data_IF_422612893667
#
_entry.id   IF_422612893667
#
_cell.length_a   1.000
_cell.length_b   1.000
_cell.length_c   1.000
_cell.angle_alpha   90.00
_cell.angle_beta   90.00
_cell.angle_gamma   90.00
#
_symmetry.space_group_name_H-M   'P 1'
#
loop_
_entity.id
_entity.type
_entity.pdbx_description
1 polymer ?
#
# COMPACT_ATOMS: atom_id res chain seq x y z
N UNK A 1 -19.88 -9.07 -2.34
CA UNK A 1 -19.07 -8.16 -2.87
C UNK A 1 -17.73 -9.18 -2.53
N UNK A 2 -17.01 -8.95 -3.75
CA UNK A 2 -15.57 -9.74 -3.76
C UNK A 2 -14.79 -8.87 -3.20
N UNK A 3 -13.69 -9.19 -2.12
CA UNK A 3 -12.60 -8.17 -1.57
C UNK A 3 -11.46 -8.47 -2.37
N UNK A 4 -10.83 -7.25 -2.89
CA UNK A 4 -9.66 -7.66 -3.26
C UNK A 4 -8.28 -8.07 -2.25
N UNK A 5 -7.44 -9.06 -2.91
CA UNK A 5 -6.05 -9.32 -2.07
C UNK A 5 -5.08 -8.52 -2.91
N UNK A 6 -4.08 -7.90 -1.95
CA UNK A 6 -2.91 -7.34 -2.54
C UNK A 6 -1.97 -7.92 -1.94
N UNK A 7 -0.87 -8.34 -2.43
CA UNK A 7 0.48 -8.60 -2.61
C UNK A 7 1.77 -7.76 -2.69
N UNK A 8 2.44 -7.26 -1.41
CA UNK A 8 3.93 -7.11 -1.96
C UNK A 8 4.64 -7.63 -1.35
N UNK A 9 5.66 -7.86 -2.66
CA UNK A 9 6.92 -8.39 -2.42
C UNK A 9 8.20 -7.92 -2.98
N UNK A 10 7.92 -6.45 -3.00
CA UNK A 10 8.94 -5.59 -3.07
C UNK A 10 8.96 -4.04 -1.78
N UNK A 11 10.24 -3.68 -1.71
CA UNK A 11 10.26 -2.87 -0.78
C UNK A 11 9.07 -1.25 -1.16
N UNK A 12 8.62 -0.91 -0.48
CA UNK A 12 7.31 -0.12 -0.52
C UNK A 12 6.55 0.96 0.50
N UNK A 13 6.07 2.22 0.57
CA UNK A 13 5.80 2.92 1.38
C UNK A 13 4.32 2.97 1.04
N UNK A 14 3.35 2.45 2.35
CA UNK A 14 1.95 2.35 2.27
C UNK A 14 1.23 3.31 3.30
N UNK A 15 0.61 3.87 2.77
CA UNK A 15 -0.12 5.13 3.68
C UNK A 15 -1.59 5.60 3.54
N UNK A 16 -2.06 6.38 4.43
CA UNK A 16 -3.64 6.37 3.90
C UNK A 16 -4.03 7.91 3.33
N UNK A 17 -4.54 8.33 2.87
CA UNK A 17 -5.11 9.56 1.92
C UNK A 17 -6.66 9.06 1.11
N UNK A 18 -7.57 9.95 2.02
CA UNK A 18 -8.74 10.31 2.01
C UNK A 18 -9.47 8.48 1.78
N UNK A 19 -9.23 7.84 2.88
CA UNK A 19 -10.06 6.57 2.74
C UNK A 19 -9.24 5.58 1.95
N UNK A 20 -8.23 5.69 1.15
CA UNK A 20 -7.68 5.27 0.36
C UNK A 20 -6.44 4.45 0.61
N UNK A 21 -5.99 3.57 0.18
CA UNK A 21 -4.60 2.80 0.45
C UNK A 21 -3.42 3.44 -0.64
N UNK A 22 -2.34 3.79 -0.32
CA UNK A 22 -1.71 4.83 -1.15
C UNK A 22 -0.17 4.01 -1.13
N UNK A 23 0.35 3.29 -2.25
CA UNK A 23 1.30 2.91 -2.37
C UNK A 23 2.65 3.23 -3.50
N UNK A 24 3.68 4.13 -2.77
CA UNK A 24 5.18 4.62 -3.13
C UNK A 24 6.00 3.85 -3.44
N UNK A 25 6.50 3.35 -4.04
CA UNK A 25 7.94 2.59 -4.78
C UNK A 25 9.01 3.37 -4.47
N UNK A 26 9.75 3.10 -3.30
CA UNK A 26 10.81 4.02 -3.10
C UNK A 26 11.95 4.28 -4.31
N UNK A 27 12.03 2.92 -5.25
CA UNK A 27 12.50 3.17 -6.44
C UNK A 27 12.68 3.99 -7.32
N UNK A 28 11.30 4.53 -7.47
CA UNK A 28 10.66 5.52 -8.38
C UNK A 28 11.23 7.15 -8.02
N UNK A 29 11.57 7.08 -6.51
CA UNK A 29 11.68 8.73 -5.55
C UNK A 29 12.83 8.92 -6.11
N UNK A 30 13.73 7.72 -6.24
CA UNK A 30 15.37 7.82 -6.64
C UNK A 30 15.98 7.66 -7.76
N UNK A 31 14.87 8.08 -9.01
CA UNK A 31 14.92 8.07 -10.44
C UNK A 31 14.83 9.03 -10.91
N UNK A 32 15.50 9.66 -12.06
CA UNK A 32 15.38 10.89 -12.69
C UNK A 32 14.47 10.71 -13.42
N UNK A 33 13.12 10.24 -12.76
CA UNK A 33 11.87 10.07 -13.45
C UNK A 33 11.34 11.60 -13.55
N UNK A 34 10.25 12.02 -14.73
CA UNK A 34 9.50 13.63 -14.59
C UNK A 34 8.09 13.23 -13.31
N UNK A 35 7.97 14.29 -12.96
CA UNK A 35 6.66 14.26 -12.14
C UNK A 35 5.50 13.80 -12.71
N UNK A 36 5.26 13.84 -13.74
CA UNK A 36 4.59 13.16 -14.42
C UNK A 36 4.61 11.51 -14.36
N UNK A 37 5.32 11.20 -14.30
CA UNK A 37 5.94 9.48 -14.19
C UNK A 37 5.54 9.19 -12.50
N UNK A 38 6.46 10.03 -11.61
CA UNK A 38 6.53 9.78 -10.62
C UNK A 38 5.03 10.26 -9.93
N UNK A 39 3.75 10.18 -10.39
CA UNK A 39 2.87 10.48 -9.69
C UNK A 39 2.01 8.73 -10.63
N UNK A 40 2.27 8.71 -11.65
CA UNK A 40 1.49 7.42 -12.25
C UNK A 40 2.09 6.38 -11.59
N UNK A 41 3.46 6.23 -11.22
CA UNK A 41 3.82 5.16 -10.13
C UNK A 41 3.05 5.46 -8.58
N UNK A 42 2.07 6.43 -8.20
CA UNK A 42 1.52 6.13 -7.22
C UNK A 42 0.16 5.21 -7.31
N UNK A 43 -0.17 4.27 -6.81
CA UNK A 43 -1.12 3.65 -6.74
C UNK A 43 -1.98 3.68 -5.73
N UNK A 44 -3.58 3.84 -6.01
CA UNK A 44 -4.25 3.95 -5.23
C UNK A 44 -5.20 2.91 -4.71
N UNK A 45 -6.30 2.30 -3.57
CA UNK A 45 -7.21 1.31 -4.13
C UNK A 45 -7.78 1.57 -2.39
N UNK A 46 -8.97 1.56 -2.77
CA UNK A 46 -10.06 1.81 -1.69
C UNK A 46 -9.98 0.88 -0.83
N UNK A 47 -10.14 1.55 0.63
CA UNK A 47 -9.71 0.33 1.90
C UNK A 47 -11.09 -0.55 2.04
N UNK A 48 -11.83 -0.04 1.70
CA UNK A 48 -13.43 -0.60 1.30
C UNK A 48 -13.05 -2.22 0.74
N UNK A 49 -12.76 -1.96 -0.48
CA UNK A 49 -12.69 -3.07 -1.56
C UNK A 49 -11.44 -4.26 -0.76
N UNK A 50 -10.49 -3.74 0.31
CA UNK A 50 -9.76 -4.79 0.28
C UNK A 50 -9.71 -5.71 1.22
N UNK A 51 -9.80 -6.70 1.30
CA UNK A 51 -9.61 -8.00 1.79
C UNK A 51 -8.81 -8.20 2.85
N UNK A 52 -7.53 -8.72 2.12
CA UNK A 52 -6.47 -9.35 2.43
C UNK A 52 -4.86 -8.34 2.08
N UNK A 53 -4.28 -8.23 2.88
CA UNK A 53 -3.12 -7.36 2.17
C UNK A 53 -1.83 -8.32 2.73
N UNK A 54 -0.74 -8.61 2.24
CA UNK A 54 0.40 -9.44 2.07
C UNK A 54 1.37 -8.95 1.89
N UNK A 55 1.99 -8.72 3.64
CA UNK A 55 3.31 -7.96 3.04
C UNK A 55 4.56 -8.79 3.26
N UNK A 56 5.15 -9.02 2.17
CA UNK A 56 5.81 -9.90 1.83
C UNK A 56 7.46 -9.41 1.50
N UNK A 57 7.99 -8.22 2.29
CA UNK A 57 9.09 -7.53 2.06
C UNK A 57 9.34 -7.14 3.60
N UNK A 58 10.81 -6.53 4.13
CA UNK A 58 11.24 -6.56 5.28
C UNK A 58 11.20 -4.91 4.99
N UNK A 59 11.31 -4.26 3.61
CA UNK A 59 11.37 -2.99 3.98
C UNK A 59 10.49 -2.23 3.17
N UNK A 60 8.90 -2.77 3.61
CA UNK A 60 7.59 -2.35 3.39
C UNK A 60 7.61 -1.47 4.92
N UNK A 61 7.18 -0.32 4.52
CA UNK A 61 6.73 0.86 5.66
C UNK A 61 5.22 1.12 5.65
N UNK A 62 4.57 0.87 6.83
CA UNK A 62 3.14 1.18 7.17
C UNK A 62 3.13 1.77 7.82
N UNK A 63 2.05 3.19 7.52
CA UNK A 63 1.74 3.94 8.60
C UNK A 63 0.67 3.74 9.58
N UNK A 64 0.90 3.81 10.74
CA UNK A 64 -0.22 3.49 11.92
C UNK A 64 -1.40 3.91 11.42
N UNK A 65 -1.45 5.14 11.25
CA UNK A 65 -3.31 5.23 10.39
C UNK A 65 -3.51 4.72 9.29
N UNK A 66 -2.90 4.31 8.10
CA UNK A 66 -3.09 3.10 7.48
C UNK A 66 -3.98 1.52 7.90
N UNK A 67 -2.57 1.21 9.20
CA UNK A 67 -2.97 0.18 9.47
C UNK A 67 -4.43 -0.08 10.27
N UNK A 68 -4.30 0.94 11.25
CA UNK A 68 -5.81 1.15 12.03
C UNK A 68 -7.10 1.01 11.03
N UNK A 69 -6.78 1.69 9.90
CA UNK A 69 -8.24 1.88 8.70
C UNK A 69 -8.15 0.36 8.51
N UNK A 70 -7.08 -0.54 8.02
CA UNK A 70 -7.35 -1.53 7.15
C UNK A 70 -8.13 -2.25 8.51
N UNK A 71 -7.63 -2.38 9.93
CA UNK A 71 -8.19 -3.63 10.78
C UNK A 71 -9.32 -2.73 11.08
N UNK A 72 -9.85 -1.71 10.92
CA UNK A 72 -11.38 -1.39 11.16
C UNK A 72 -12.09 -2.07 9.93
N UNK A 73 -12.04 -2.22 8.67
CA UNK A 73 -12.55 -2.71 7.81
C UNK A 73 -12.54 -4.15 7.71
N UNK A 74 -12.14 -4.63 8.48
CA UNK A 74 -11.71 -6.19 9.23
C UNK A 74 -10.68 -6.71 7.85
N UNK A 75 -9.89 -6.13 7.43
CA UNK A 75 -9.26 -6.62 6.41
C UNK A 75 -7.95 -7.06 7.05
N UNK A 76 -7.66 -8.18 6.91
CA UNK A 76 -6.68 -8.99 7.36
C UNK A 76 -5.00 -8.81 6.94
N UNK A 77 -4.07 -8.61 7.58
CA UNK A 77 -2.84 -7.95 7.63
C UNK A 77 -1.94 -9.02 7.58
N UNK A 78 -1.36 -9.74 6.78
CA UNK A 78 -0.69 -10.89 6.85
C UNK A 78 1.38 -10.08 6.21
N UNK A 79 1.72 -10.71 7.70
CA UNK A 79 3.54 -10.49 7.16
C UNK A 79 4.01 -11.23 7.41
N UNK A 80 5.44 -11.36 6.34
CA UNK A 80 6.06 -12.76 6.10
C UNK A 80 7.64 -12.18 5.95
N UNK A 81 8.28 -12.92 6.96
CA UNK A 81 9.67 -12.87 7.30
C UNK A 81 10.49 -13.37 6.28
#
# INVERSE_FOLDING_TARGET
>A
MIKKTLYFGNPAYLSLSNKQLVIRLPEVEKSNMTEKMKKDAVTTFPIEDLGVVVLDNRQITITQGLLAALLRNITAVITCD
#
